data_IF_857304460474
#
_entry.id   IF_857304460474
#
_cell.length_a   1.000
_cell.length_b   1.000
_cell.length_c   1.000
_cell.angle_alpha   90.00
_cell.angle_beta   90.00
_cell.angle_gamma   90.00
#
_symmetry.space_group_name_H-M   'P 1'
#
loop_
_entity.id
_entity.type
_entity.pdbx_description
1 polymer ?
#
# COMPACT_ATOMS: atom_id res chain seq x y z
N UNK A 1 -2.64 -17.15 2.77
CA UNK A 1 -1.93 -15.81 2.76
C UNK A 1 -0.54 -16.68 1.76
N UNK A 2 -1.25 -15.60 0.37
CA UNK A 2 0.24 -15.73 -0.60
C UNK A 2 1.20 -14.88 -0.36
N UNK A 3 2.46 -15.52 0.32
CA UNK A 3 3.86 -14.99 0.18
C UNK A 3 4.67 -15.18 -0.69
N UNK A 4 5.48 -13.70 -1.33
CA UNK A 4 6.52 -13.71 -2.00
C UNK A 4 7.87 -13.13 -1.65
N UNK A 5 8.85 -13.49 -2.04
CA UNK A 5 9.90 -12.69 -1.54
C UNK A 5 10.40 -12.25 -2.67
N UNK A 6 10.79 -10.82 -2.94
CA UNK A 6 10.86 -10.48 -4.30
C UNK A 6 12.14 -9.27 -3.98
N UNK A 7 12.97 -9.18 -4.76
CA UNK A 7 14.83 -8.49 -4.67
C UNK A 7 14.59 -6.79 -5.33
N UNK A 8 15.12 -6.30 -4.13
CA UNK A 8 15.65 -4.70 -4.91
C UNK A 8 16.50 -4.78 -5.67
N UNK A 9 16.59 -4.38 -6.93
CA UNK A 9 17.33 -4.66 -8.04
C UNK A 9 18.29 -3.19 -7.49
N UNK A 10 19.53 -3.36 -7.66
CA UNK A 10 20.42 -2.57 -7.55
C UNK A 10 20.73 -1.00 -7.97
N UNK A 11 19.83 -0.97 -8.64
CA UNK A 11 19.73 0.37 -9.58
C UNK A 11 18.48 1.09 -9.29
N UNK A 12 17.00 0.35 -8.73
CA UNK A 12 16.07 0.96 -8.33
C UNK A 12 16.05 1.25 -7.27
N UNK A 13 15.28 2.39 -7.13
CA UNK A 13 14.86 2.92 -5.89
C UNK A 13 13.71 2.49 -4.99
N UNK A 14 13.38 1.27 -5.67
CA UNK A 14 12.06 0.58 -4.67
C UNK A 14 11.72 -0.46 -5.17
N UNK A 15 10.61 -1.32 -4.53
CA UNK A 15 10.52 -2.80 -5.05
C UNK A 15 9.85 -2.82 -5.79
N UNK A 16 9.76 -3.56 -6.65
CA UNK A 16 8.64 -4.05 -7.69
C UNK A 16 7.87 -4.73 -6.78
N UNK A 17 6.41 -5.11 -7.15
CA UNK A 17 5.07 -5.85 -6.46
C UNK A 17 4.85 -6.62 -7.77
N UNK A 18 4.68 -7.54 -7.80
CA UNK A 18 4.50 -8.79 -8.30
C UNK A 18 3.25 -8.64 -8.96
N UNK A 19 2.73 -8.60 -10.26
CA UNK A 19 1.57 -8.54 -11.07
C UNK A 19 0.22 -9.05 -10.72
N UNK A 20 0.63 -10.15 -10.16
CA UNK A 20 -0.26 -11.09 -9.37
C UNK A 20 -0.83 -10.51 -8.17
N UNK A 21 -0.02 -10.04 -7.19
CA UNK A 21 -0.59 -9.39 -6.40
C UNK A 21 -1.05 -7.94 -6.45
N UNK A 22 -0.97 -6.71 -7.17
CA UNK A 22 -1.52 -6.18 -7.90
C UNK A 22 -2.76 -6.36 -8.47
N UNK A 23 -3.17 -7.40 -9.27
CA UNK A 23 -4.33 -7.36 -9.50
C UNK A 23 -5.45 -8.27 -8.49
N UNK A 24 -4.90 -8.93 -7.49
CA UNK A 24 -5.77 -9.18 -6.39
C UNK A 24 -6.32 -7.48 -5.46
N UNK A 25 -5.36 -6.76 -5.21
CA UNK A 25 -5.73 -5.35 -4.54
C UNK A 25 -6.38 -4.63 -5.77
N UNK A 26 -6.61 -5.08 -6.87
CA UNK A 26 -7.54 -4.04 -8.53
C UNK A 26 -7.16 -3.22 -8.62
N UNK A 27 -5.15 -3.20 -8.42
CA UNK A 27 -4.22 -1.87 -8.63
C UNK A 27 -4.00 -2.07 -10.04
N UNK A 28 -4.71 -1.25 -11.16
CA UNK A 28 -4.14 -1.11 -12.42
C UNK A 28 -2.93 0.42 -12.38
N UNK A 29 -2.34 0.21 -13.68
CA UNK A 29 -1.52 1.43 -13.75
C UNK A 29 -2.30 2.81 -13.67
N UNK A 30 -1.55 3.76 -13.14
CA UNK A 30 -2.22 5.17 -12.84
C UNK A 30 -3.04 4.76 -11.24
N UNK A 31 -3.45 3.91 -10.92
CA UNK A 31 -4.19 3.54 -9.45
C UNK A 31 -3.49 4.35 -8.38
N UNK A 32 -3.78 5.42 -7.52
CA UNK A 32 -3.88 6.04 -6.30
C UNK A 32 -3.46 5.04 -5.19
N UNK A 33 -2.60 4.78 -4.45
CA UNK A 33 -2.01 4.02 -3.50
C UNK A 33 -1.79 4.94 -2.28
N UNK A 34 -2.08 4.59 -0.93
CA UNK A 34 -1.39 5.07 0.09
C UNK A 34 -0.51 4.53 0.53
N UNK A 35 0.71 5.02 1.04
CA UNK A 35 1.57 4.33 1.49
C UNK A 35 2.14 4.49 3.03
N UNK A 36 1.84 3.84 4.09
CA UNK A 36 2.17 3.73 5.23
C UNK A 36 3.29 3.00 6.10
N UNK A 37 4.02 3.77 6.67
CA UNK A 37 5.10 3.06 7.96
C UNK A 37 4.83 2.31 8.69
N UNK A 38 4.68 1.16 9.12
CA UNK A 38 4.81 1.08 10.70
C UNK A 38 5.74 0.85 11.39
N UNK A 39 6.45 1.59 12.09
CA UNK A 39 7.49 1.98 12.94
C UNK A 39 7.81 0.05 13.35
N UNK A 40 7.04 0.15 14.18
CA UNK A 40 7.25 -0.58 15.48
C UNK A 40 7.55 -2.51 14.92
N UNK A 41 6.64 -2.63 13.89
CA UNK A 41 6.47 -3.77 13.15
C UNK A 41 7.65 -3.65 11.87
N UNK A 42 8.17 -2.68 11.37
CA UNK A 42 9.11 -2.26 10.25
C UNK A 42 8.51 -2.76 9.01
N UNK A 43 7.05 -2.66 8.90
CA UNK A 43 6.40 -2.67 7.88
C UNK A 43 6.13 -1.35 7.17
N UNK A 44 6.27 -2.04 5.64
CA UNK A 44 4.99 -1.11 4.79
C UNK A 44 4.19 -1.42 3.67
N UNK A 45 3.31 -0.79 4.72
CA UNK A 45 1.67 -1.03 4.31
C UNK A 45 1.16 -0.30 2.72
N UNK A 46 0.73 -0.56 1.89
CA UNK A 46 0.25 -0.05 0.87
C UNK A 46 -1.33 -0.18 1.01
N UNK A 47 -2.35 0.70 0.63
CA UNK A 47 -3.83 0.64 0.98
C UNK A 47 -3.95 1.26 -0.95
N UNK A 48 -4.49 0.29 -1.91
CA UNK A 48 -5.59 1.50 -2.90
C UNK A 48 -6.38 2.32 -2.43
N UNK A 49 -6.20 3.46 -3.20
CA UNK A 49 -7.37 4.13 -2.76
C UNK A 49 -8.51 4.31 -3.54
N UNK A 50 -9.90 3.75 -3.24
CA UNK A 50 -10.68 3.49 -3.96
C UNK A 50 -11.80 4.61 -3.27
N UNK A 51 -12.53 5.41 -4.52
CA UNK A 51 -13.71 6.47 -4.67
C UNK A 51 -14.49 5.95 -3.01
N UNK A 52 -14.47 5.37 -2.52
CA UNK A 52 -15.39 4.69 -1.47
C UNK A 52 -14.85 4.82 0.04
N UNK A 53 -13.07 4.08 -0.13
CA UNK A 53 -12.12 4.82 0.55
C UNK A 53 -12.18 6.09 1.42
N UNK A 54 -12.81 7.06 0.80
CA UNK A 54 -12.27 8.09 1.17
C UNK A 54 -12.84 9.02 2.31
N UNK A 55 -14.51 7.89 3.28
CA UNK A 55 -15.14 8.06 3.96
C UNK A 55 -14.47 7.23 5.34
N UNK A 56 -13.47 6.12 5.28
CA UNK A 56 -12.85 5.48 6.70
C UNK A 56 -11.80 6.03 6.88
N UNK A 57 -11.06 6.66 5.62
CA UNK A 57 -9.72 7.47 6.15
C UNK A 57 -10.11 8.86 6.63
N UNK A 58 -11.02 9.72 6.56
CA UNK A 58 -11.44 10.56 6.96
C UNK A 58 -11.55 10.41 8.36
N UNK A 59 -12.01 9.61 8.95
CA UNK A 59 -12.59 9.09 10.34
C UNK A 59 -11.24 9.15 10.94
N UNK A 60 -10.66 8.09 10.76
CA UNK A 60 -9.33 7.85 11.29
C UNK A 60 -7.97 8.65 11.73
N UNK A 61 -8.46 9.88 10.71
CA UNK A 61 -7.25 10.82 10.58
C UNK A 61 -8.06 12.03 11.77
N UNK A 62 -9.41 12.11 11.60
CA UNK A 62 -10.05 12.82 12.84
C UNK A 62 -9.58 12.00 14.14
N UNK A 63 -10.04 11.41 14.05
CA UNK A 63 -9.23 10.18 15.26
C UNK A 63 -8.14 10.87 16.15
N UNK A 64 -7.36 10.55 15.02
CA UNK A 64 -5.60 10.81 15.83
C UNK A 64 -5.19 12.27 15.96
N UNK A 65 -6.33 13.18 15.67
CA UNK A 65 -6.18 14.53 15.66
C UNK A 65 -6.73 15.39 17.16
N UNK A 66 -7.78 14.13 17.75
CA UNK A 66 -8.20 14.94 19.06
C UNK A 66 -7.63 13.95 20.16
#
# INVERSE_FOLDING_TARGET
MKTKIVRIDKNAEGVAIPAEILRQLELIPGAEVEVKVDKKRKWIILRPMHGEDFIEHFRETMESMA
#
